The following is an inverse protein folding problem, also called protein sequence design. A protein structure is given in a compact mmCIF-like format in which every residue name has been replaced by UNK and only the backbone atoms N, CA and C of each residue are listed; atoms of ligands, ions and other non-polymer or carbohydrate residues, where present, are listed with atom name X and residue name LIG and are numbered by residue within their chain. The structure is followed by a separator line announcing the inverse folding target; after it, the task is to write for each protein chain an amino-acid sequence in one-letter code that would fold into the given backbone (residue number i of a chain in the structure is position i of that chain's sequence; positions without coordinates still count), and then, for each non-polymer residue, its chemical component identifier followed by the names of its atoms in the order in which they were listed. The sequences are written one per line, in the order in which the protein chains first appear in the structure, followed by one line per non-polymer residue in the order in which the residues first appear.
data_IF_379773852451
#
_entry.id   IF_379773852451
#
_cell.length_a   1.000
_cell.length_b   1.000
_cell.length_c   1.000
_cell.angle_alpha   90.00
_cell.angle_beta   90.00
_cell.angle_gamma   90.00
#
_symmetry.space_group_name_H-M   'P 1'
#
loop_
_entity.id
_entity.type
_entity.pdbx_description
1 polymer ?
#
# COMPACT_ATOMS: atom_id res chain seq x y z
N UNK A 1 12.59 19.85 17.58
CA UNK A 1 11.87 18.92 18.17
C UNK A 1 10.19 18.87 17.00
N UNK A 2 9.85 17.27 17.13
CA UNK A 2 9.07 17.03 16.05
C UNK A 2 7.51 17.18 16.51
N UNK A 3 6.32 18.08 16.28
CA UNK A 3 5.69 18.35 16.41
C UNK A 3 4.68 17.08 17.01
N UNK A 4 4.25 16.69 18.44
CA UNK A 4 3.59 15.71 18.72
C UNK A 4 2.54 15.58 18.04
N UNK A 5 1.59 14.87 17.29
CA UNK A 5 0.78 15.08 16.57
C UNK A 5 -0.59 15.14 17.71
N UNK A 6 -1.35 15.54 17.59
CA UNK A 6 -2.30 15.71 18.60
C UNK A 6 -3.48 14.76 18.65
N UNK A 7 -3.05 13.61 19.77
CA UNK A 7 -4.20 12.59 20.16
C UNK A 7 -5.69 12.38 19.45
N UNK A 8 -6.00 13.71 19.77
CA UNK A 8 -7.69 14.45 18.94
C UNK A 8 -7.60 14.47 17.14
N UNK A 9 -6.70 14.25 16.73
CA UNK A 9 -6.75 13.81 15.42
C UNK A 9 -7.23 12.48 14.67
N UNK A 10 -6.62 11.60 16.37
CA UNK A 10 -7.05 9.95 15.44
C UNK A 10 -8.11 9.21 16.36
N UNK A 11 -9.01 10.25 17.10
CA UNK A 11 -10.01 9.83 17.50
C UNK A 11 -11.05 9.07 16.68
N UNK A 12 -11.34 7.91 16.40
CA UNK A 12 -12.37 6.74 15.87
C UNK A 12 -11.74 6.47 14.62
N UNK A 13 -9.99 6.39 15.02
CA UNK A 13 -9.29 5.91 14.00
C UNK A 13 -8.35 4.57 14.28
N UNK A 14 -8.68 4.31 16.01
CA UNK A 14 -7.51 3.53 16.58
C UNK A 14 -7.76 2.27 16.05
N UNK A 15 -7.41 1.33 16.73
CA UNK A 15 -7.47 -0.30 15.86
C UNK A 15 -8.90 -0.97 16.86
N UNK A 16 -9.11 -0.72 18.09
CA UNK A 16 -10.19 -0.49 18.36
C UNK A 16 -11.65 -0.54 17.39
N UNK A 17 -11.39 0.52 16.38
CA UNK A 17 -12.21 1.56 15.84
C UNK A 17 -12.49 0.56 14.42
N UNK A 18 -11.10 0.13 14.06
CA UNK A 18 -11.16 -0.70 12.87
C UNK A 18 -12.27 -2.10 13.10
N UNK A 19 -11.75 -2.70 14.33
CA UNK A 19 -12.74 -3.77 14.84
C UNK A 19 -13.81 -3.52 14.66
N UNK A 20 -14.27 -3.15 15.34
CA UNK A 20 -15.78 -2.60 15.64
C UNK A 20 -16.21 -2.24 14.36
N UNK A 21 -15.38 -1.84 13.27
CA UNK A 21 -16.13 -1.36 11.80
C UNK A 21 -16.10 -2.40 11.04
N UNK A 22 -14.68 -3.35 11.10
CA UNK A 22 -15.06 -4.40 9.90
C UNK A 22 -16.19 -5.35 10.71
N UNK A 23 -16.62 -5.27 11.96
CA UNK A 23 -17.46 -6.59 12.47
C UNK A 23 -18.80 -6.09 11.57
N UNK A 24 -18.98 -4.70 11.43
CA UNK A 24 -20.43 -3.85 10.90
C UNK A 24 -20.37 -4.07 9.18
N UNK A 25 -19.36 -4.28 8.87
CA UNK A 25 -19.32 -4.42 7.57
C UNK A 25 -18.07 -5.81 7.02
N UNK A 26 -18.97 -6.61 7.47
CA UNK A 26 -18.69 -8.24 6.98
C UNK A 26 -17.58 -7.96 5.22
N UNK A 27 -16.75 -8.49 4.97
CA UNK A 27 -16.77 -8.65 3.66
C UNK A 27 -15.86 -7.67 2.95
N UNK A 28 -15.80 -6.45 3.96
CA UNK A 28 -15.04 -5.21 3.38
C UNK A 28 -13.64 -4.90 3.32
N UNK A 29 -13.54 -4.55 1.70
CA UNK A 29 -12.14 -5.17 1.34
C UNK A 29 -11.13 -3.98 2.54
N UNK A 30 -9.64 -4.36 2.75
CA UNK A 30 -9.01 -3.87 3.88
C UNK A 30 -7.51 -3.51 3.06
N UNK A 31 -7.02 -2.43 3.04
CA UNK A 31 -5.44 -2.09 2.17
C UNK A 31 -4.58 -1.61 4.01
N UNK A 32 -3.27 -2.65 3.73
CA UNK A 32 -2.21 -2.40 4.34
C UNK A 32 -1.44 -1.44 3.50
N UNK A 33 -1.11 -0.37 4.58
CA UNK A 33 -0.35 0.67 4.30
C UNK A 33 0.93 0.45 4.22
N UNK A 34 2.10 1.32 4.15
CA UNK A 34 3.61 1.32 4.75
C UNK A 34 4.18 2.11 4.00
N UNK A 35 5.94 2.45 4.83
CA UNK A 35 6.72 2.86 3.82
C UNK A 35 7.51 1.97 3.97
N UNK A 36 8.41 1.83 3.22
CA UNK A 36 10.19 1.04 3.04
C UNK A 36 11.21 1.93 2.65
N UNK A 37 11.75 2.00 3.95
CA UNK A 37 13.42 2.92 3.47
C UNK A 37 14.41 2.07 2.71
N UNK A 38 15.43 2.74 1.75
CA UNK A 38 16.40 1.98 1.55
C UNK A 38 17.31 2.12 2.63
N UNK A 39 18.22 3.63 2.48
CA UNK A 39 18.73 4.85 3.08
C UNK A 39 18.12 5.42 4.25
N UNK A 40 18.64 6.07 5.27
CA UNK A 40 17.97 7.65 6.18
C UNK A 40 18.64 8.78 5.43
N UNK A 41 16.81 9.02 5.11
CA UNK A 41 17.10 10.13 4.67
C UNK A 41 17.19 10.30 3.39
N UNK A 42 16.88 9.55 2.15
CA UNK A 42 16.75 9.23 0.77
C UNK A 42 15.26 9.13 0.56
N UNK A 43 14.94 8.84 -1.05
CA UNK A 43 13.72 7.95 -1.40
C UNK A 43 13.33 6.92 -0.68
N UNK A 44 11.99 7.07 -0.44
CA UNK A 44 11.34 5.56 -0.28
C UNK A 44 10.52 5.28 -0.62
N UNK A 45 9.70 4.12 -0.72
CA UNK A 45 8.86 2.99 -1.74
C UNK A 45 7.58 3.24 -0.02
N UNK A 46 6.62 3.80 -0.81
CA UNK A 46 5.05 4.27 -0.36
C UNK A 46 4.63 2.69 -0.94
N UNK A 47 4.10 1.72 0.02
CA UNK A 47 3.80 0.56 -0.53
C UNK A 47 1.89 0.63 0.34
N UNK A 48 1.13 -0.21 -0.80
CA UNK A 48 0.02 -0.70 -0.14
C UNK A 48 -0.26 -2.01 -0.99
N UNK A 49 -1.01 -3.18 -0.17
CA UNK A 49 -1.31 -4.30 -0.23
C UNK A 49 -2.70 -4.65 0.39
N UNK A 50 -3.32 -5.12 -0.49
CA UNK A 50 -4.37 -6.04 -0.09
C UNK A 50 -4.56 -7.74 0.21
N UNK A 51 -4.47 -8.23 1.43
CA UNK A 51 -4.25 -9.04 1.93
C UNK A 51 -5.12 -10.10 2.03
N UNK A 52 -6.34 -10.29 0.97
CA UNK A 52 -6.86 -11.11 0.40
C UNK A 52 -6.72 -11.15 -0.47
N UNK A 53 -5.64 -10.93 -1.64
CA UNK A 53 -5.01 -11.92 -2.44
C UNK A 53 -3.34 -11.55 -2.73
N UNK A 54 -2.64 -10.92 -1.44
CA UNK A 54 -1.27 -9.99 -1.44
C UNK A 54 -0.76 -9.45 -2.80
N UNK A 55 -1.93 -8.52 -3.49
CA UNK A 55 -1.65 -7.93 -4.14
C UNK A 55 -0.83 -6.65 -3.97
N UNK A 56 0.21 -6.23 -4.57
CA UNK A 56 0.94 -5.10 -3.64
C UNK A 56 1.01 -3.89 -5.04
N UNK A 57 0.67 -2.38 -4.31
CA UNK A 57 1.66 -1.60 -5.18
C UNK A 57 2.81 -0.70 -4.47
N UNK A 58 3.66 -0.37 -5.01
CA UNK A 58 4.66 0.22 -4.71
C UNK A 58 4.52 1.79 -5.13
N UNK A 59 4.92 2.92 -4.46
CA UNK A 59 5.18 4.28 -5.35
C UNK A 59 6.57 4.63 -4.92
N UNK A 60 7.55 5.08 -5.85
CA UNK A 60 8.41 6.32 -5.28
C UNK A 60 8.04 7.67 -4.61
N UNK A 61 8.55 7.49 -3.66
CA UNK A 61 8.22 8.97 -2.99
C UNK A 61 9.80 9.76 -2.33
N UNK A 62 9.77 11.25 -2.70
CA UNK A 62 10.86 11.80 -2.50
C UNK A 62 11.69 12.10 -0.86
N UNK A 63 10.68 12.28 0.25
CA UNK A 63 11.01 12.30 1.42
C UNK A 63 9.50 11.54 2.32
N UNK A 64 9.66 11.07 3.46
CA UNK A 64 8.84 10.88 4.12
C UNK A 64 8.00 11.86 5.10
N UNK A 65 7.70 12.59 4.36
CA UNK A 65 6.49 13.64 4.53
C UNK A 65 5.37 13.21 4.10
N UNK A 66 3.85 13.22 4.72
CA UNK A 66 2.79 13.35 4.51
C UNK A 66 2.12 13.71 3.12
N UNK A 67 2.83 14.88 3.01
CA UNK A 67 2.36 15.47 1.34
C UNK A 67 2.73 14.68 0.47
N UNK A 68 3.86 13.64 0.51
CA UNK A 68 4.00 12.55 -0.61
C UNK A 68 3.36 11.45 -0.56
N UNK A 69 3.16 10.65 0.65
CA UNK A 69 2.09 10.01 0.75
C UNK A 69 0.65 10.18 0.48
N UNK A 70 -0.08 11.02 0.69
CA UNK A 70 -1.10 11.81 0.21
C UNK A 70 -1.46 12.15 -1.13
N UNK A 71 -0.22 12.71 -1.67
CA UNK A 71 -0.31 12.88 -3.14
C UNK A 71 -0.21 11.46 -3.82
N UNK A 72 0.09 10.21 -2.72
CA UNK A 72 -0.06 8.80 -4.05
C UNK A 72 -1.76 8.60 -4.28
N UNK A 73 -2.16 8.99 -2.94
CA UNK A 73 -3.64 8.77 -3.26
C UNK A 73 -4.28 9.62 -3.61
N UNK A 74 -4.63 11.16 -4.01
CA UNK A 74 -4.61 11.83 -4.98
C UNK A 74 -4.51 11.22 -6.65
N UNK A 75 -3.48 10.75 -6.88
CA UNK A 75 -2.87 10.08 -8.19
C UNK A 75 -3.89 9.00 -8.46
N UNK A 76 -3.93 8.33 -7.23
CA UNK A 76 -4.51 7.09 -7.68
C UNK A 76 -5.91 7.19 -8.13
N UNK A 77 -6.81 8.36 -7.07
CA UNK A 77 -7.98 8.68 -7.48
C UNK A 77 -8.43 9.31 -8.94
N UNK A 78 -7.41 10.45 -9.17
CA UNK A 78 -7.21 10.68 -10.48
C UNK A 78 -7.42 9.78 -11.49
N UNK A 79 -6.47 8.80 -11.11
CA UNK A 79 -6.03 7.46 -11.94
C UNK A 79 -7.36 6.92 -12.10
N UNK A 80 -8.27 6.19 -11.00
CA UNK A 80 -9.31 5.13 -11.23
C UNK A 80 -10.41 5.62 -11.52
N UNK A 81 -10.78 7.67 -10.84
CA UNK A 81 -11.87 8.18 -10.51
C UNK A 81 -12.15 7.57 -9.17
N UNK A 82 -12.99 8.40 -8.79
CA UNK A 82 -13.48 8.40 -7.19
C UNK A 82 -14.12 7.21 -6.74
N UNK A 83 -15.14 6.52 -7.72
CA UNK A 83 -16.04 5.41 -7.61
C UNK A 83 -15.17 3.88 -7.41
N UNK A 84 -14.24 3.71 -8.04
CA UNK A 84 -13.35 2.56 -8.19
C UNK A 84 -12.32 3.01 -7.21
N UNK A 85 -12.02 3.73 -6.80
CA UNK A 85 -10.78 4.25 -6.14
C UNK A 85 -11.74 3.56 -4.33
N UNK A 86 -13.25 4.30 -4.13
CA UNK A 86 -13.82 3.79 -2.88
C UNK A 86 -13.85 2.62 -3.11
N UNK A 87 -14.21 1.12 -4.10
CA UNK A 87 -14.48 0.30 -4.08
C UNK A 87 -12.72 -0.81 -3.59
N UNK A 88 -11.81 0.00 -4.47
CA UNK A 88 -10.23 -0.57 -4.31
C UNK A 88 -10.05 -0.11 -2.57
N UNK A 89 -9.86 0.48 -1.98
CA UNK A 89 -9.72 1.35 -0.91
C UNK A 89 -10.35 1.92 -0.03
N UNK A 90 -11.78 1.12 0.29
CA UNK A 90 -12.60 2.20 1.19
C UNK A 90 -11.86 1.71 2.67
N UNK A 91 -11.23 1.16 3.02
CA UNK A 91 -10.49 0.85 4.24
C UNK A 91 -8.75 0.54 4.24
N UNK A 92 -8.32 1.67 5.07
CA UNK A 92 -6.96 1.10 5.05
C UNK A 92 -6.33 1.26 6.56
N UNK A 93 -5.48 0.03 6.44
CA UNK A 93 -4.89 0.00 8.27
C UNK A 93 -3.48 0.51 7.80
N UNK A 94 -2.97 1.14 8.68
CA UNK A 94 -1.22 1.56 9.15
C UNK A 94 -0.81 2.40 10.01
N UNK A 95 0.53 2.03 10.22
CA UNK A 95 1.10 2.28 11.29
C UNK A 95 0.72 3.72 11.86
N UNK A 96 1.36 4.40 12.80
CA UNK A 96 1.39 5.64 13.56
C UNK A 96 2.58 6.68 12.99
N UNK A 97 3.07 6.23 12.01
CA UNK A 97 4.22 7.17 11.14
C UNK A 97 4.01 8.28 11.02
N UNK A 98 5.02 9.20 10.65
CA UNK A 98 4.59 10.68 11.03
C UNK A 98 3.64 11.02 9.50
N UNK A 99 4.46 10.36 8.82
CA UNK A 99 3.75 10.15 6.88
C UNK A 99 2.53 9.86 6.79
N UNK A 100 1.37 9.54 7.86
CA UNK A 100 0.14 9.08 7.56
C UNK A 100 -0.16 9.80 9.00
N UNK A 101 0.04 10.86 9.49
CA UNK A 101 -0.32 11.22 11.06
C UNK A 101 -1.58 11.92 10.64
N UNK A 102 -2.32 12.29 10.03
CA UNK A 102 -3.76 13.20 9.97
C UNK A 102 -4.17 12.43 8.62
N UNK A 103 -5.62 11.56 9.22
CA UNK A 103 -6.07 10.35 8.81
C UNK A 103 -7.48 11.73 7.63
N UNK A 104 -7.89 12.25 8.26
CA UNK A 104 -8.60 13.54 7.14
C UNK A 104 -8.03 13.57 5.57
N UNK A 105 -6.83 13.69 5.52
CA UNK A 105 -6.19 14.11 4.47
C UNK A 105 -6.07 12.84 3.21
N UNK A 106 -6.04 11.76 3.90
CA UNK A 106 -6.18 10.59 2.92
C UNK A 106 -7.75 10.46 2.20
N UNK A 107 -8.68 10.37 3.84
CA UNK A 107 -10.07 10.51 3.53
C UNK A 107 -11.02 11.35 2.95
N UNK A 108 -10.04 12.54 2.55
CA UNK A 108 -10.90 13.36 1.63
C UNK A 108 -10.77 12.97 0.28
N UNK A 109 -11.82 13.51 -0.31
CA UNK A 109 -12.32 12.45 -1.92
C UNK A 109 -11.77 13.75 -2.39
N UNK A 110 -11.68 13.97 -4.13
CA UNK A 110 -11.65 15.19 -4.91
C UNK A 110 -13.35 15.20 -5.50
N UNK A 111 -13.99 14.51 -5.13
CA UNK A 111 -15.49 15.30 -5.09
C UNK A 111 -16.67 15.28 -3.71
N UNK A 112 -15.77 15.54 -2.89
CA UNK A 112 -15.98 16.29 -1.44
C UNK A 112 -16.20 15.42 -0.58
N UNK A 113 -16.64 14.25 -1.29
CA UNK A 113 -16.77 12.33 -0.28
C UNK A 113 -15.79 12.24 0.32
N UNK A 114 -15.97 11.60 1.12
CA UNK A 114 -15.13 10.55 1.83
C UNK A 114 -14.58 9.51 0.75
N UNK A 115 -13.04 9.49 0.16
CA UNK A 115 -12.57 8.26 -0.14
C UNK A 115 -11.96 7.35 0.44
N UNK A 116 -11.74 6.88 1.13
CA UNK A 116 -11.44 5.95 2.45
C UNK A 116 -11.81 5.97 3.80
N UNK A 117 -11.47 4.82 4.77
CA UNK A 117 -11.34 5.13 5.94
C UNK A 117 -9.64 4.45 6.47
N UNK A 118 -9.35 5.07 7.13
CA UNK A 118 -8.07 5.05 7.25
C UNK A 118 -8.14 4.85 8.85
N UNK A 119 -7.43 4.12 9.26
CA UNK A 119 -7.36 3.12 10.78
C UNK A 119 -5.69 2.88 11.43
N UNK A 120 -5.50 3.12 12.62
CA UNK A 120 -4.14 3.11 12.83
C UNK A 120 -3.40 1.74 13.44
N UNK A 121 -2.76 0.82 13.32
CA UNK A 121 -2.39 -0.36 14.23
C UNK A 121 -1.96 0.16 15.83
N UNK A 122 -2.01 -0.68 17.07
CA UNK A 122 -1.56 -0.30 18.01
C UNK A 122 0.05 -0.14 18.49
N UNK A 123 0.60 0.73 18.96
CA UNK A 123 1.96 0.88 18.69
C UNK A 123 2.76 -0.38 19.13
N UNK A 124 3.86 -1.34 18.70
CA UNK A 124 4.96 -2.21 18.70
C UNK A 124 3.41 -3.47 18.36
N UNK A 125 2.46 -3.38 17.98
CA UNK A 125 1.99 -4.59 17.33
C UNK A 125 2.38 -4.72 15.63
N UNK A 126 3.50 -5.15 14.80
CA UNK A 126 3.40 -5.47 14.01
C UNK A 126 2.89 -6.24 13.30
N UNK A 127 2.34 -7.43 13.86
CA UNK A 127 1.55 -9.00 13.35
C UNK A 127 0.18 -8.54 13.13
N UNK A 128 -0.62 -6.55 13.02
CA UNK A 128 -1.67 -6.39 12.73
C UNK A 128 -1.44 -5.74 11.38
N UNK A 129 -0.17 -5.94 10.49
CA UNK A 129 0.21 -5.62 9.46
C UNK A 129 0.96 -6.89 8.25
N UNK A 130 0.89 -7.64 9.72
CA UNK A 130 2.04 -9.01 9.34
C UNK A 130 2.06 -9.04 7.51
N UNK A 131 0.77 -9.69 6.43
CA UNK A 131 0.88 -9.77 5.14
C UNK A 131 1.68 -8.42 4.59
N UNK A 132 1.71 -7.12 4.90
CA UNK A 132 2.59 -6.56 4.12
C UNK A 132 4.04 -6.50 4.35
N UNK A 133 4.28 -6.72 6.12
CA UNK A 133 5.68 -6.99 6.31
C UNK A 133 6.10 -7.99 5.53
N UNK A 134 5.69 -9.08 5.72
CA UNK A 134 5.90 -10.54 4.47
C UNK A 134 6.35 -10.11 2.82
N UNK A 135 5.57 -9.06 2.76
CA UNK A 135 5.42 -9.07 0.90
C UNK A 135 6.80 -8.06 0.96
N UNK A 136 7.50 -7.08 1.71
CA UNK A 136 8.48 -6.09 1.96
C UNK A 136 9.32 -7.28 2.39
N UNK A 137 9.32 -8.36 1.93
CA UNK A 137 10.74 -9.22 2.59
C UNK A 137 11.01 -9.60 0.70
N UNK A 138 10.18 -9.34 -0.16
CA UNK A 138 10.41 -9.02 -1.50
C UNK A 138 10.93 -8.35 -2.35
N UNK A 139 10.33 -7.34 -1.66
CA UNK A 139 10.95 -6.20 -1.89
C UNK A 139 12.60 -6.13 -1.26
N UNK A 140 13.03 -6.47 -0.01
CA UNK A 140 14.09 -6.41 0.16
C UNK A 140 15.02 -7.48 -0.60
N UNK A 141 14.49 -8.54 -1.06
CA UNK A 141 15.16 -9.20 -2.16
C UNK A 141 15.52 -8.63 -3.09
N UNK A 142 14.87 -7.95 -3.96
CA UNK A 142 15.59 -7.40 -4.46
C UNK A 142 16.36 -5.94 -4.90
N UNK A 143 15.66 -5.27 -3.90
CA UNK A 143 16.66 -4.22 -2.90
C UNK A 143 16.77 -4.18 -1.89
N UNK A 144 18.22 -4.85 -1.51
CA UNK A 144 18.31 -5.11 -0.06
C UNK A 144 18.83 -4.14 0.73
N UNK A 145 18.73 -4.31 1.58
CA UNK A 145 18.92 -3.03 2.92
C UNK A 145 20.02 -2.25 3.00
N UNK A 146 20.21 -1.07 2.92
CA UNK A 146 20.85 -0.45 2.83
C UNK A 146 21.31 0.60 1.76
N UNK A 147 20.24 -0.54 0.65
CA UNK A 147 20.76 0.19 -1.00
C UNK A 147 19.86 1.74 -1.01
N UNK A 148 20.19 2.77 -1.87
CA UNK A 148 19.58 3.76 -1.71
C UNK A 148 18.88 3.82 -2.96
N UNK A 149 17.55 4.29 -2.96
CA UNK A 149 16.08 4.60 -3.53
C UNK A 149 16.58 5.62 -4.59
N UNK A 150 17.69 6.29 -4.55
CA UNK A 150 18.09 7.92 -5.17
C UNK A 150 17.85 7.69 -6.65
N UNK A 151 18.42 6.45 -7.32
CA UNK A 151 18.41 6.15 -8.56
C UNK A 151 17.39 5.39 -9.31
N UNK A 152 16.40 5.10 -8.84
CA UNK A 152 14.94 4.42 -8.91
C UNK A 152 14.16 5.70 -10.18
N UNK A 153 13.67 5.12 -10.46
CA UNK A 153 12.18 6.03 -11.44
C UNK A 153 10.89 5.02 -11.15
N UNK A 154 9.73 5.62 -11.06
CA UNK A 154 8.54 4.85 -10.75
C UNK A 154 7.99 4.19 -11.52
N UNK A 155 9.25 4.21 -12.91
CA UNK A 155 8.46 2.92 -14.40
C UNK A 155 9.45 1.74 -13.28
N UNK A 156 10.89 1.72 -12.98
CA UNK A 156 11.72 0.36 -12.03
C UNK A 156 10.97 -0.15 -10.97
N UNK A 157 10.54 0.79 -10.46
CA UNK A 157 9.78 0.20 -9.18
C UNK A 157 8.04 -0.54 -9.97
N UNK A 158 7.21 0.20 -10.31
CA UNK A 158 6.34 -0.84 -10.93
C UNK A 158 6.85 -1.86 -11.65
N UNK A 159 7.79 -1.92 -12.56
CA UNK A 159 8.27 -2.80 -13.17
C UNK A 159 9.41 -4.38 -12.22
N UNK A 160 9.76 -4.12 -11.03
CA UNK A 160 9.93 -4.53 -9.46
C UNK A 160 8.32 -5.37 -9.45
N UNK A 161 7.52 -4.64 -9.32
CA UNK A 161 6.15 -4.59 -8.29
C UNK A 161 5.59 -5.64 -9.29
N UNK A 162 5.62 -5.75 -10.25
CA UNK A 162 4.71 -6.73 -11.41
C UNK A 162 5.78 -7.99 -11.67
N UNK A 163 6.96 -7.96 -11.39
CA UNK A 163 7.58 -9.13 -11.28
C UNK A 163 7.49 -9.50 -9.67
N UNK A 164 7.32 -9.20 -8.46
CA UNK A 164 6.85 -9.62 -7.20
C UNK A 164 5.61 -9.96 -7.30
N UNK A 165 4.14 -9.32 -7.89
CA UNK A 165 3.21 -9.50 -7.85
C UNK A 165 2.51 -10.82 -8.59
N UNK A 166 3.56 -11.54 -9.87
CA UNK A 166 3.93 -12.77 -10.36
C UNK A 166 4.33 -13.54 -10.06
N UNK A 167 5.08 -13.41 -9.03
CA UNK A 167 5.74 -14.82 -8.27
C UNK A 167 4.49 -15.49 -7.57
N UNK A 168 4.82 -17.12 -7.07
CA UNK A 168 4.13 -17.84 -6.82
C UNK A 168 4.03 -17.37 -4.86
N UNK A 169 2.84 -17.70 -4.08
CA UNK A 169 2.60 -17.74 -3.17
C UNK A 169 2.33 -18.92 -2.21
N UNK A 170 3.25 -19.60 -1.51
CA UNK A 170 2.50 -20.81 -0.68
C UNK A 170 1.23 -20.64 -0.06
N UNK A 171 0.94 -19.76 0.81
CA UNK A 171 -0.48 -19.09 1.63
C UNK A 171 -1.57 -19.12 -0.05
N UNK A 172 -1.22 -18.51 -1.10
CA UNK A 172 -2.56 -18.24 -2.29
C UNK A 172 -2.44 -19.89 -2.93
N UNK A 173 -1.71 -21.14 -2.16
CA UNK A 173 -1.54 -22.47 -2.85
C UNK A 173 -1.01 -22.30 -4.31
N UNK A 174 0.60 -22.06 -4.50
CA UNK A 174 0.93 -22.06 -5.58
C UNK A 174 0.26 -20.93 -6.43
N UNK A 175 -0.83 -20.12 -6.45
CA UNK A 175 -1.25 -19.09 -6.92
C UNK A 175 -0.42 -18.09 -7.05
N UNK A 176 -0.21 -16.94 -8.09
CA UNK A 176 0.31 -15.60 -7.71
C UNK A 176 -0.93 -14.46 -7.07
N UNK A 177 -0.56 -12.80 -6.65
CA UNK A 177 -1.41 -12.27 -6.16
C UNK A 177 -1.52 -11.63 -7.20
N UNK A 178 -1.05 -11.33 -8.92
CA UNK A 178 -1.33 -10.93 -10.05
C UNK A 178 -2.96 -12.12 -10.52
N UNK A 179 -2.90 -13.24 -10.18
CA UNK A 179 -4.21 -14.16 -10.88
C UNK A 179 -4.73 -14.85 -9.49
N UNK A 180 -4.55 -14.17 -8.29
CA UNK A 180 -6.07 -14.34 -7.27
C UNK A 180 -6.53 -13.21 -7.85
N UNK A 181 -5.96 -11.15 -8.05
CA UNK A 181 -6.74 -10.45 -8.39
C UNK A 181 -6.93 -10.07 -9.06
N UNK A 182 -7.10 -10.50 -10.37
CA UNK A 182 -7.62 -10.64 -11.51
C UNK A 182 -9.19 -11.17 -11.57
N UNK A 183 -9.02 -12.38 -10.38
CA UNK A 183 -10.63 -12.48 -10.12
C UNK A 183 -11.58 -11.75 -9.44
N UNK A 184 -11.23 -10.68 -8.83
CA UNK A 184 -12.07 -10.21 -7.56
C UNK A 184 -11.70 -8.50 -8.07
N UNK A 185 -10.65 -7.64 -8.91
CA UNK A 185 -10.54 -6.61 -9.30
C UNK A 185 -10.92 -6.35 -11.05
N UNK A 186 -11.43 -5.21 -11.05
CA UNK A 186 -11.51 -4.58 -12.23
C UNK A 186 -10.54 -4.56 -12.99
N UNK A 187 -10.76 -5.31 -14.14
CA UNK A 187 -9.21 -5.65 -15.70
C UNK A 187 -8.98 -4.16 -16.04
N UNK A 188 -10.09 -3.23 -15.89
CA UNK A 188 -9.61 -1.80 -16.49
C UNK A 188 -8.60 -1.04 -15.51
N UNK A 189 -8.93 -1.46 -14.11
CA UNK A 189 -8.68 -0.64 -13.02
C UNK A 189 -7.48 -1.25 -12.99
N UNK A 190 -6.73 -2.75 -13.02
CA UNK A 190 -5.22 -2.79 -12.81
C UNK A 190 -4.74 -2.68 -14.13
N UNK A 191 -5.30 -2.42 -14.92
CA UNK A 191 -4.54 -2.12 -16.18
C UNK A 191 -3.97 -0.13 -16.09
N UNK A 192 -5.06 0.07 -16.01
CA UNK A 192 -5.05 1.93 -15.31
C UNK A 192 -3.37 2.09 -14.34
N UNK A 193 -3.59 1.06 -13.51
CA UNK A 193 -2.47 1.08 -12.48
C UNK A 193 -1.13 0.21 -13.01
N UNK A 194 -1.22 0.29 -14.16
CA UNK A 194 -0.38 -0.40 -14.75
C UNK A 194 0.49 -1.61 -14.03
N UNK A 195 -0.51 -2.58 -14.09
CA UNK A 195 -0.46 -3.99 -13.70
C UNK A 195 -0.66 -5.10 -14.45
N UNK A 196 0.29 -6.01 -14.89
CA UNK A 196 0.05 -6.90 -15.84
C UNK A 196 0.74 -8.84 -15.43
N UNK A 197 0.60 -9.06 -16.41
CA UNK A 197 0.63 -10.53 -16.72
C UNK A 197 2.06 -10.75 -17.11
N UNK A 198 2.88 -10.99 -16.01
CA UNK A 198 4.19 -11.46 -16.94
C UNK A 198 4.35 -13.19 -16.22
N UNK A 199 4.90 -13.92 -17.82
CA UNK A 199 4.95 -15.20 -17.58
C UNK A 199 6.08 -15.47 -16.77
N UNK A 200 5.67 -16.95 -16.59
CA UNK A 200 6.58 -17.69 -15.23
C UNK A 200 7.64 -17.88 -15.71
N UNK A 201 8.53 -17.91 -16.85
CA UNK A 201 9.90 -17.87 -17.66
C UNK A 201 10.20 -17.28 -17.66
N UNK A 202 9.57 -15.34 -17.51
CA UNK A 202 10.16 -14.21 -17.61
C UNK A 202 10.14 -13.29 -16.30
N UNK A 203 9.96 -13.79 -14.81
CA UNK A 203 9.93 -13.59 -13.98
C UNK A 203 11.63 -13.47 -13.17
N UNK A 204 11.65 -12.16 -13.36
CA UNK A 204 13.19 -11.79 -12.73
C UNK A 204 13.14 -11.47 -11.32
N UNK A 205 13.67 -11.40 -10.14
CA UNK A 205 13.62 -10.91 -9.18
C UNK A 205 15.13 -10.30 -9.13
N UNK A 206 15.89 -10.58 -9.90
CA UNK A 206 17.35 -10.06 -9.56
C UNK A 206 17.48 -8.85 -10.08
N UNK A 207 18.14 -7.69 -9.29
CA UNK A 207 18.28 -6.80 -10.16
C UNK A 207 19.45 -6.76 -10.94
N UNK A 208 19.24 -6.28 -12.03
CA UNK A 208 20.43 -5.97 -13.20
C UNK A 208 21.14 -4.87 -12.97
#
# INVERSE_FOLDING_TARGET
PTPKISYRKKEGHHYSDYLDFIAKNEGIRVVQMDTVEGNKGGKLLHTLLWPENNLMLAFLIETKEMKNTVATFDWLEETLGSEMFRELFPVILTDNGCEFADPELFEKGHDGKKRTRVFYCESRHSEQKGELEKNHEYIKYVLPKGNSFDGLNQEQVLRMVNHINNTTRPKLHGSTPMKKALKSFDKNAMEKLGLEIIPPDEICLKPE
#
